data_IF_114281475945
#
_entry.id   IF_114281475945
#
_cell.length_a   1.000
_cell.length_b   1.000
_cell.length_c   1.000
_cell.angle_alpha   90.00
_cell.angle_beta   90.00
_cell.angle_gamma   90.00
#
_symmetry.space_group_name_H-M   'P 1'
#
loop_
_entity.id
_entity.type
_entity.pdbx_description
1 polymer ?
#
# COMPACT_ATOMS: atom_id res chain seq x y z
N UNK A 1 -5.25 16.55 2.10
CA UNK A 1 -5.90 16.01 3.26
C UNK A 1 -6.73 15.24 2.71
N UNK A 2 -7.91 14.95 1.68
CA UNK A 2 -8.74 14.37 1.38
C UNK A 2 -8.40 13.21 0.85
N UNK A 3 -7.81 13.43 0.06
CA UNK A 3 -6.78 11.76 -0.79
C UNK A 3 -5.84 11.21 0.47
N UNK A 4 -4.94 11.89 0.92
CA UNK A 4 -4.08 11.69 1.92
C UNK A 4 -4.15 10.31 3.17
N UNK A 5 -5.47 11.40 3.87
CA UNK A 5 -5.54 10.65 5.33
C UNK A 5 -6.53 9.18 5.06
N UNK A 6 -7.81 9.61 3.90
CA UNK A 6 -8.30 8.18 4.00
C UNK A 6 -7.56 7.22 3.20
N UNK A 7 -6.82 7.31 2.22
CA UNK A 7 -5.60 6.60 1.55
C UNK A 7 -4.55 5.61 2.96
N UNK A 8 -4.04 6.57 3.86
CA UNK A 8 -3.53 5.57 4.94
C UNK A 8 -4.65 4.87 5.78
N UNK A 9 -5.53 5.57 6.03
CA UNK A 9 -6.36 4.17 7.14
C UNK A 9 -7.02 2.89 5.76
N UNK A 10 -6.81 3.42 4.33
CA UNK A 10 -7.22 2.13 4.25
C UNK A 10 -5.99 1.09 3.94
N UNK A 11 -4.84 1.97 3.71
CA UNK A 11 -3.46 0.91 3.75
C UNK A 11 -3.16 0.40 4.97
N UNK A 12 -3.90 0.60 5.75
CA UNK A 12 -3.94 -0.16 6.98
C UNK A 12 -4.51 -1.59 6.88
N UNK A 13 -5.86 -1.27 6.82
CA UNK A 13 -6.33 -2.32 6.57
C UNK A 13 -5.93 -3.33 5.29
N UNK A 14 -5.53 -2.78 3.98
CA UNK A 14 -5.00 -3.43 3.22
C UNK A 14 -3.79 -4.07 3.49
N UNK A 15 -2.95 -3.75 4.47
CA UNK A 15 -1.97 -4.46 4.93
C UNK A 15 -2.22 -5.58 5.87
N UNK A 16 -2.92 -5.17 6.65
CA UNK A 16 -4.14 -6.25 8.35
C UNK A 16 -4.19 -7.65 7.03
N UNK A 17 -5.04 -7.28 6.06
CA UNK A 17 -5.66 -8.25 5.20
C UNK A 17 -4.39 -9.09 4.65
N UNK A 18 -4.08 -8.46 3.87
CA UNK A 18 -2.71 -8.88 3.06
C UNK A 18 -1.87 -9.65 3.48
N UNK A 19 -1.28 -9.25 4.28
CA UNK A 19 -0.10 -10.40 5.65
C UNK A 19 -0.80 -11.53 6.61
N UNK A 20 -2.05 -11.46 6.87
CA UNK A 20 -3.38 -11.99 7.28
C UNK A 20 -3.23 -13.37 6.42
N UNK A 21 -3.61 -13.29 4.85
CA UNK A 21 -3.55 -14.29 4.07
C UNK A 21 -2.09 -14.58 3.39
N UNK A 22 -1.25 -13.62 3.71
CA UNK A 22 0.24 -14.14 2.64
C UNK A 22 1.21 -14.11 4.13
N UNK A 23 2.00 -14.72 3.67
CA UNK A 23 3.10 -14.98 4.83
C UNK A 23 4.20 -14.11 4.47
N UNK A 24 4.58 -12.74 4.91
CA UNK A 24 5.64 -11.94 4.67
C UNK A 24 7.15 -12.57 4.63
N UNK A 25 7.42 -14.01 5.02
CA UNK A 25 8.49 -14.30 5.18
C UNK A 25 8.65 -15.62 4.21
N UNK A 26 7.36 -15.94 3.53
CA UNK A 26 7.35 -16.86 1.99
C UNK A 26 7.68 -15.50 0.93
N UNK A 27 7.47 -14.51 1.32
CA UNK A 27 7.77 -13.33 0.02
C UNK A 27 8.70 -13.60 -0.58
N UNK A 28 8.99 -14.05 -1.93
CA UNK A 28 10.46 -14.13 -3.09
C UNK A 28 9.97 -12.78 -4.17
N UNK A 29 11.14 -11.93 -3.63
CA UNK A 29 11.24 -10.58 -4.70
C UNK A 29 12.46 -10.76 -5.31
N UNK A 30 12.40 -10.75 -6.71
CA UNK A 30 13.55 -11.13 -7.84
C UNK A 30 13.99 -11.99 -7.59
N UNK A 31 13.84 -13.36 -7.15
CA UNK A 31 14.26 -14.70 -7.15
C UNK A 31 14.74 -14.90 -5.63
N UNK A 32 15.02 -13.96 -5.13
CA UNK A 32 15.79 -13.60 -3.91
C UNK A 32 14.88 -14.12 -2.37
N UNK A 33 14.72 -14.98 -1.46
CA UNK A 33 13.84 -14.56 -0.05
C UNK A 33 14.34 -13.66 0.32
N UNK A 34 13.17 -13.05 0.58
CA UNK A 34 13.13 -11.61 1.16
C UNK A 34 13.71 -11.50 2.60
N UNK A 35 15.40 -11.42 3.07
CA UNK A 35 16.03 -11.08 3.93
C UNK A 35 15.64 -10.16 4.82
N UNK A 36 14.10 -9.58 4.30
CA UNK A 36 14.07 -8.35 5.56
C UNK A 36 13.59 -9.44 6.99
N UNK A 37 13.77 -8.57 8.05
CA UNK A 37 12.92 -9.02 9.41
C UNK A 37 11.68 -8.48 9.02
N UNK A 38 10.61 -9.24 9.73
CA UNK A 38 9.27 -9.13 9.39
C UNK A 38 8.11 -8.05 9.68
N UNK A 39 9.30 -7.07 10.40
CA UNK A 39 8.59 -5.53 10.49
C UNK A 39 8.94 -4.74 9.14
N UNK A 40 10.09 -5.46 8.65
CA UNK A 40 10.21 -4.71 7.43
C UNK A 40 9.35 -4.72 6.38
N UNK A 41 9.37 -6.31 6.53
CA UNK A 41 8.05 -6.73 5.46
C UNK A 41 6.51 -5.92 5.28
N UNK A 42 6.12 -5.78 6.46
CA UNK A 42 4.93 -5.09 6.91
C UNK A 42 4.80 -3.70 6.48
N UNK A 43 6.22 -2.57 7.18
CA UNK A 43 6.40 -1.58 6.61
C UNK A 43 6.19 -1.09 4.83
N UNK A 44 7.02 -1.95 4.63
CA UNK A 44 7.24 -2.21 2.79
C UNK A 44 5.51 -2.33 2.08
N UNK A 45 5.08 -3.15 3.06
CA UNK A 45 3.52 -3.21 2.23
C UNK A 45 3.03 -2.22 2.08
N UNK A 46 2.56 -1.60 3.95
CA UNK A 46 1.69 -0.10 4.21
C UNK A 46 2.20 0.77 3.51
N UNK A 47 3.78 1.23 3.22
CA UNK A 47 4.35 2.45 2.13
C UNK A 47 3.44 1.81 0.66
N UNK A 48 3.78 1.05 0.08
CA UNK A 48 3.33 0.13 -0.99
C UNK A 48 1.78 0.76 -1.29
N UNK A 49 0.88 0.29 -0.44
CA UNK A 49 -0.73 0.23 -0.09
C UNK A 49 -0.80 1.78 -0.09
N UNK A 50 -0.25 2.49 0.41
CA UNK A 50 -0.59 3.92 0.81
C UNK A 50 -0.27 4.24 -0.55
N UNK A 51 0.79 4.52 -1.10
CA UNK A 51 0.97 5.34 -2.39
C UNK A 51 0.51 4.74 -3.64
N UNK A 52 -0.12 3.52 -3.38
CA UNK A 52 -1.25 3.01 -4.31
C UNK A 52 -2.71 4.00 -4.21
N UNK A 53 -3.09 3.82 -3.10
CA UNK A 53 -3.91 4.83 -2.74
C UNK A 53 -4.22 6.21 -3.16
N UNK A 54 -3.17 6.83 -2.63
CA UNK A 54 -2.70 7.96 -3.19
C UNK A 54 -2.68 8.34 -4.35
N UNK A 55 -2.30 7.45 -5.38
CA UNK A 55 -2.21 7.83 -6.80
C UNK A 55 -3.38 7.70 -7.45
N UNK A 56 -4.25 6.19 -6.82
CA UNK A 56 -5.81 6.00 -7.51
C UNK A 56 -6.74 6.96 -7.40
N UNK A 57 -6.49 7.60 -6.46
CA UNK A 57 -7.63 8.83 -5.97
C UNK A 57 -7.48 10.08 -6.05
N UNK A 58 -5.75 10.47 -6.12
CA UNK A 58 -5.47 11.48 -6.91
C UNK A 58 -5.38 11.78 -8.00
N UNK A 59 -5.13 10.71 -8.89
CA UNK A 59 -5.52 10.68 -10.45
C UNK A 59 -7.06 10.74 -10.36
N UNK A 60 -8.02 10.57 -9.40
CA UNK A 60 -9.60 10.50 -9.87
C UNK A 60 -9.54 11.80 -9.16
N UNK A 61 -9.19 12.67 -8.24
CA UNK A 61 -9.30 13.87 -8.05
C UNK A 61 -9.09 14.83 -9.13
N UNK A 62 -7.63 14.74 -9.79
CA UNK A 62 -7.09 15.64 -10.84
C UNK A 62 -8.25 15.54 -12.12
N UNK A 63 -8.82 14.29 -12.76
CA UNK A 63 -9.12 14.11 -13.79
C UNK A 63 -10.35 14.80 -13.16
N UNK A 64 -11.56 15.10 -12.03
CA UNK A 64 -12.83 15.88 -11.68
C UNK A 64 -12.42 16.83 -11.53
N UNK A 65 -11.02 16.94 -11.17
CA UNK A 65 -11.22 19.00 -11.08
C UNK A 65 -10.84 19.47 -12.90
N UNK A 66 -10.79 18.69 -13.61
CA UNK A 66 -9.79 19.02 -14.91
C UNK A 66 -11.03 18.94 -15.72
N UNK A 67 -12.36 18.12 -15.36
CA UNK A 67 -13.35 18.32 -16.39
C UNK A 67 -14.77 19.51 -15.56
N UNK A 68 -13.69 20.21 -14.82
CA UNK A 68 -14.78 21.57 -14.36
C UNK A 68 -13.91 22.54 -15.06
#
# INVERSE_FOLDING_TARGET
MIVLWPAFLMACAATGLFFSLVDPMELIVLDQRLQVHITGAYTIGFFAFWLLGILSSGLTALLVQKAH
#
